data_IF_210564820821
#
_entry.id   IF_210564820821
#
_cell.length_a   1.000
_cell.length_b   1.000
_cell.length_c   1.000
_cell.angle_alpha   90.00
_cell.angle_beta   90.00
_cell.angle_gamma   90.00
#
_symmetry.space_group_name_H-M   'P 1'
#
loop_
_entity.id
_entity.type
_entity.pdbx_description
1 polymer ?
#
# COMPACT_ATOMS: atom_id res chain seq x y z
N UNK A 1 -25.37 -36.90 21.13
CA UNK A 1 -24.16 -36.27 21.19
C UNK A 1 -24.22 -35.17 20.11
N UNK A 2 -24.83 -33.42 20.56
CA UNK A 2 -25.10 -32.57 19.98
C UNK A 2 -23.69 -31.36 20.42
N UNK A 3 -22.81 -31.25 18.85
CA UNK A 3 -21.82 -30.56 18.73
C UNK A 3 -22.56 -29.06 18.62
N UNK A 4 -23.42 -28.22 19.12
CA UNK A 4 -23.62 -26.96 18.81
C UNK A 4 -22.62 -25.99 18.53
N UNK A 5 -21.78 -25.42 17.49
CA UNK A 5 -21.17 -24.55 17.42
C UNK A 5 -21.28 -23.28 17.90
N UNK A 6 -21.52 -22.65 18.84
CA UNK A 6 -21.54 -21.29 19.35
C UNK A 6 -20.32 -20.23 19.12
N UNK A 7 -20.60 -19.64 17.71
CA UNK A 7 -19.63 -18.61 17.79
C UNK A 7 -19.92 -16.99 17.68
N UNK A 8 -20.19 -17.39 18.94
CA UNK A 8 -20.66 -16.54 19.60
C UNK A 8 -18.84 -15.21 19.58
N UNK A 9 -18.55 -14.64 18.98
CA UNK A 9 -17.78 -13.18 19.25
C UNK A 9 -17.71 -12.15 18.38
N UNK A 10 -18.56 -11.67 18.46
CA UNK A 10 -18.98 -10.26 17.87
C UNK A 10 -17.80 -9.33 18.39
N UNK A 11 -16.44 -9.22 17.21
CA UNK A 11 -15.26 -8.54 16.98
C UNK A 11 -15.78 -7.89 16.01
N UNK A 12 -15.95 -6.51 16.00
CA UNK A 12 -16.43 -5.70 14.96
C UNK A 12 -14.84 -6.11 14.14
N UNK A 13 -14.61 -6.38 13.06
CA UNK A 13 -13.46 -6.57 12.03
C UNK A 13 -13.42 -5.28 11.25
N UNK A 14 -12.74 -4.58 12.09
CA UNK A 14 -12.01 -3.13 11.06
C UNK A 14 -11.62 -3.32 10.26
N UNK A 15 -12.22 -2.97 9.31
CA UNK A 15 -11.74 -3.18 7.83
C UNK A 15 -10.09 -3.19 7.75
N UNK A 16 -9.63 -4.56 7.67
CA UNK A 16 -7.94 -4.22 7.64
C UNK A 16 -7.79 -3.05 6.63
N UNK A 17 -6.89 -2.10 6.99
CA UNK A 17 -6.48 -0.80 5.75
C UNK A 17 -5.45 -2.02 5.10
N UNK A 18 -5.29 -1.93 3.80
CA UNK A 18 -4.54 -2.13 3.05
C UNK A 18 -3.10 -1.63 2.94
N UNK A 19 -2.08 -2.39 3.62
CA UNK A 19 -0.88 -1.79 3.52
C UNK A 19 -0.12 -2.24 2.50
N UNK A 20 0.34 -1.28 1.26
CA UNK A 20 1.62 -1.84 0.62
C UNK A 20 2.58 -2.34 1.21
N UNK A 21 3.16 -3.58 0.69
CA UNK A 21 4.65 -3.93 1.05
C UNK A 21 5.37 -3.23 0.22
N UNK A 22 6.42 -1.76 0.51
CA UNK A 22 7.50 -1.33 0.08
C UNK A 22 8.64 -2.26 -0.63
N UNK A 23 8.40 -3.53 -0.40
CA UNK A 23 9.49 -4.99 -0.61
C UNK A 23 9.08 -5.17 -2.06
N UNK A 24 7.66 -4.98 -2.23
CA UNK A 24 6.89 -5.81 -3.53
C UNK A 24 7.04 -4.64 -4.54
N UNK A 25 6.37 -3.36 -4.03
CA UNK A 25 6.45 -2.86 -5.24
C UNK A 25 8.17 -2.00 -5.82
N UNK A 26 9.31 -2.19 -5.00
CA UNK A 26 10.88 -2.70 -5.80
C UNK A 26 10.70 -3.08 -6.94
N UNK A 27 9.93 -4.13 -6.34
CA UNK A 27 10.48 -5.86 -6.94
C UNK A 27 9.63 -5.69 -8.11
N UNK A 28 8.34 -4.75 -8.53
CA UNK A 28 7.96 -5.27 -9.29
C UNK A 28 8.95 -3.37 -10.43
N UNK A 29 9.00 -2.77 -9.95
CA UNK A 29 10.12 -2.03 -10.76
C UNK A 29 11.40 -2.00 -11.61
N UNK A 30 11.90 -3.30 -10.14
CA UNK A 30 12.77 -3.65 -11.16
C UNK A 30 12.48 -4.88 -12.28
N UNK A 31 11.94 -5.78 -11.94
CA UNK A 31 11.07 -6.19 -13.03
C UNK A 31 10.93 -5.39 -14.42
N UNK A 32 10.55 -4.46 -14.82
CA UNK A 32 10.05 -3.13 -15.44
C UNK A 32 11.32 -2.20 -15.91
N UNK A 33 12.52 -2.08 -15.17
CA UNK A 33 13.69 -1.59 -15.19
C UNK A 33 13.16 -0.52 -14.82
N UNK A 34 13.10 -0.17 -14.16
CA UNK A 34 12.97 1.48 -13.44
C UNK A 34 13.34 0.97 -11.79
N UNK A 35 13.94 2.38 -11.42
CA UNK A 35 14.37 2.33 -10.03
C UNK A 35 14.12 4.06 -9.18
N UNK A 36 13.94 3.59 -8.33
CA UNK A 36 13.49 4.89 -7.73
C UNK A 36 14.20 5.76 -7.54
N UNK A 37 13.93 6.99 -7.72
CA UNK A 37 14.96 8.14 -7.70
C UNK A 37 15.32 8.31 -6.46
N UNK A 38 16.60 8.83 -6.16
CA UNK A 38 16.95 8.45 -4.71
C UNK A 38 16.67 10.36 -4.63
N UNK A 39 16.03 10.42 -2.53
CA UNK A 39 15.45 11.46 -2.32
C UNK A 39 16.27 12.49 -2.10
N UNK A 40 16.55 13.05 -2.56
CA UNK A 40 17.67 14.62 -2.35
C UNK A 40 16.40 15.62 -2.61
N UNK A 41 15.16 15.17 -3.17
CA UNK A 41 14.28 16.56 -2.98
C UNK A 41 13.12 15.70 -2.90
N UNK A 42 12.43 15.86 -1.70
CA UNK A 42 10.90 15.80 -1.41
C UNK A 42 10.52 16.62 -2.21
N UNK A 43 10.00 16.55 -3.58
CA UNK A 43 8.74 17.55 -4.15
C UNK A 43 7.43 16.63 -3.85
N UNK A 44 6.92 17.78 -3.48
CA UNK A 44 5.38 17.68 -3.32
C UNK A 44 4.85 16.98 -4.82
N UNK A 45 3.25 16.08 -4.45
CA UNK A 45 2.76 16.01 -5.47
C UNK A 45 1.73 17.31 -6.40
N UNK A 46 2.27 18.55 -6.02
CA UNK A 46 1.56 19.65 -6.02
C UNK A 46 2.79 19.88 -7.33
N UNK A 47 3.88 20.32 -6.71
CA UNK A 47 4.92 20.81 -7.38
C UNK A 47 5.06 19.81 -8.62
N UNK A 48 4.88 18.33 -8.49
CA UNK A 48 5.56 17.21 -9.29
C UNK A 48 4.34 17.66 -10.41
N UNK A 49 3.14 17.89 -10.25
CA UNK A 49 1.67 18.31 -11.00
C UNK A 49 1.73 19.83 -12.10
N UNK A 50 2.34 21.36 -11.19
CA UNK A 50 3.01 21.84 -11.40
C UNK A 50 3.93 22.48 -12.99
N UNK A 51 4.97 20.90 -12.39
CA UNK A 51 6.21 21.02 -13.56
C UNK A 51 5.45 20.37 -15.02
N UNK A 52 5.05 19.43 -14.73
CA UNK A 52 4.52 18.44 -15.80
C UNK A 52 3.03 18.74 -16.17
N UNK A 53 2.53 20.05 -15.95
CA UNK A 53 1.14 20.73 -16.70
C UNK A 53 1.35 21.48 -17.60
N UNK A 54 2.07 20.95 -18.69
CA UNK A 54 2.70 21.27 -19.86
C UNK A 54 2.61 20.77 -20.99
#
# INVERSE_FOLDING_TARGET
>A
MTNTISSTATAEKKKAKFIPKMENFRTSLMYEGLTLKNIGENQSIAALKRKYAR
#
